data_IF_933916953154
#
_entry.id   IF_933916953154
#
_cell.length_a   1.000
_cell.length_b   1.000
_cell.length_c   1.000
_cell.angle_alpha   90.00
_cell.angle_beta   90.00
_cell.angle_gamma   90.00
#
_symmetry.space_group_name_H-M   'P 1'
#
loop_
_entity.id
_entity.type
_entity.pdbx_description
1 polymer ?
#
# COMPACT_ATOMS: atom_id res chain seq x y z
N UNK A 1 -5.00 15.27 -18.36
CA UNK A 1 -5.69 15.71 -17.06
C UNK A 1 -4.42 16.65 -16.79
N UNK A 2 -3.25 16.26 -17.00
CA UNK A 2 -2.43 17.61 -15.95
C UNK A 2 -1.62 18.41 -17.08
N UNK A 3 -1.44 17.64 -18.39
CA UNK A 3 -1.00 18.56 -19.36
C UNK A 3 -2.09 19.59 -19.35
N UNK A 4 -3.85 19.54 -19.69
CA UNK A 4 -4.55 20.19 -19.70
C UNK A 4 -4.36 21.36 -19.10
N UNK A 5 -4.64 20.96 -17.60
CA UNK A 5 -4.46 22.00 -16.25
C UNK A 5 -3.16 23.15 -16.91
N UNK A 6 -2.38 22.29 -16.83
CA UNK A 6 -1.07 23.49 -17.46
C UNK A 6 -1.30 24.52 -17.87
N UNK A 7 -1.78 24.31 -19.27
CA UNK A 7 -2.19 24.87 -20.11
C UNK A 7 -3.62 26.01 -19.70
N UNK A 8 -4.40 25.31 -18.87
CA UNK A 8 -5.05 26.09 -18.57
C UNK A 8 -4.49 27.42 -17.30
N UNK A 9 -3.14 27.81 -16.87
CA UNK A 9 -2.55 28.87 -15.89
C UNK A 9 -2.36 27.69 -14.74
N UNK A 10 -2.82 26.89 -14.37
CA UNK A 10 -2.68 25.64 -13.30
C UNK A 10 -1.31 25.90 -13.14
N UNK A 11 -0.81 25.80 -11.77
CA UNK A 11 0.71 25.55 -11.30
C UNK A 11 0.16 24.02 -10.96
N UNK A 12 0.92 23.21 -11.75
CA UNK A 12 0.20 21.56 -11.52
C UNK A 12 1.15 20.63 -11.47
N UNK A 13 1.15 20.32 -9.98
CA UNK A 13 2.08 19.38 -9.44
C UNK A 13 1.45 17.62 -9.85
N UNK A 14 2.34 16.92 -10.64
CA UNK A 14 2.06 15.40 -11.22
C UNK A 14 3.48 14.89 -10.92
N UNK A 15 3.60 14.51 -9.68
CA UNK A 15 4.46 13.54 -9.17
C UNK A 15 4.46 12.19 -9.59
N UNK A 16 5.49 11.37 -9.43
CA UNK A 16 5.52 9.82 -9.58
C UNK A 16 6.49 9.27 -8.71
N UNK A 17 5.99 7.98 -8.18
CA UNK A 17 7.13 7.10 -6.77
C UNK A 17 6.65 5.84 -7.52
N UNK A 18 7.42 5.34 -6.41
CA UNK A 18 7.07 3.52 -6.50
C UNK A 18 7.10 2.87 -5.49
N UNK A 19 5.66 2.07 -5.06
CA UNK A 19 5.57 0.86 -4.34
C UNK A 19 6.11 0.17 -4.13
N UNK A 20 7.57 0.28 -3.94
CA UNK A 20 8.24 -1.16 -3.84
C UNK A 20 8.91 -2.27 -2.39
N UNK A 21 7.66 -1.84 -1.43
CA UNK A 21 8.11 -3.12 -0.63
C UNK A 21 6.95 -4.42 -1.00
N UNK A 22 7.37 -4.82 -0.01
CA UNK A 22 6.10 -5.82 -0.18
C UNK A 22 6.29 -7.39 -0.89
N UNK A 23 5.58 -8.12 -0.79
CA UNK A 23 5.85 -9.90 -0.88
C UNK A 23 6.16 -10.02 -2.41
N UNK A 24 5.18 -8.93 -3.69
CA UNK A 24 5.41 -9.02 -4.96
C UNK A 24 7.38 -8.95 -5.47
N UNK A 25 7.93 -8.14 -4.83
CA UNK A 25 8.94 -7.52 -5.03
C UNK A 25 10.11 -8.80 -4.66
N UNK A 26 9.57 -9.29 -3.71
CA UNK A 26 10.18 -10.36 -2.65
C UNK A 26 10.15 -11.25 -3.61
N UNK A 27 8.84 -11.91 -3.88
CA UNK A 27 8.94 -13.59 -4.31
C UNK A 27 9.56 -13.27 -5.59
N UNK A 28 9.70 -12.45 -6.57
CA UNK A 28 9.92 -12.05 -7.91
C UNK A 28 11.90 -12.30 -7.90
N UNK A 29 12.41 -11.48 -6.67
CA UNK A 29 13.67 -11.55 -6.61
C UNK A 29 14.07 -13.25 -6.04
N UNK A 30 13.16 -13.87 -5.09
CA UNK A 30 13.52 -14.93 -4.65
C UNK A 30 13.57 -15.91 -5.85
N UNK A 31 12.57 -15.95 -6.47
CA UNK A 31 12.44 -16.78 -7.50
C UNK A 31 13.49 -16.84 -8.68
N UNK A 32 14.01 -15.40 -8.85
CA UNK A 32 15.28 -15.58 -9.92
C UNK A 32 16.58 -15.80 -9.22
N UNK A 33 16.81 -15.96 -8.23
CA UNK A 33 17.89 -16.06 -7.04
C UNK A 33 18.64 -14.62 -7.04
N UNK A 34 17.86 -13.59 -6.83
CA UNK A 34 18.58 -12.17 -6.75
C UNK A 34 18.01 -11.18 -5.80
N UNK A 35 19.15 -10.71 -5.64
CA UNK A 35 18.67 -9.57 -4.34
C UNK A 35 17.07 -8.92 -4.64
N UNK A 36 16.14 -9.01 -3.03
CA UNK A 36 15.00 -7.93 -3.66
C UNK A 36 15.49 -6.56 -3.83
N UNK A 37 16.31 -5.54 -3.48
CA UNK A 37 16.79 -4.40 -3.45
C UNK A 37 17.36 -4.17 -5.06
N UNK A 38 18.31 -5.15 -5.24
CA UNK A 38 18.88 -5.09 -6.65
C UNK A 38 17.80 -5.15 -7.73
N UNK A 39 16.83 -6.14 -7.81
CA UNK A 39 15.61 -6.22 -8.90
C UNK A 39 15.19 -5.47 -8.46
N UNK A 40 14.19 -4.73 -7.09
CA UNK A 40 13.03 -3.40 -7.34
C UNK A 40 14.30 -2.13 -8.10
N UNK A 41 15.44 -1.98 -7.75
CA UNK A 41 16.14 -1.04 -8.17
C UNK A 41 16.15 -0.93 -9.92
N UNK A 42 16.52 -2.22 -10.25
CA UNK A 42 16.62 -2.77 -11.70
C UNK A 42 15.11 -2.28 -12.60
N UNK A 43 13.91 -2.83 -12.04
CA UNK A 43 12.81 -2.35 -12.33
C UNK A 43 12.39 -1.35 -12.30
N UNK A 44 12.55 -0.65 -11.02
CA UNK A 44 12.22 1.08 -10.87
C UNK A 44 12.85 1.25 -12.38
N UNK A 45 14.23 1.18 -12.48
CA UNK A 45 14.88 2.12 -13.78
C UNK A 45 14.46 1.95 -14.89
N UNK A 46 13.59 0.66 -15.28
CA UNK A 46 13.31 0.10 -16.34
C UNK A 46 11.96 1.09 -16.57
N UNK A 47 10.84 0.57 -15.99
CA UNK A 47 9.85 0.88 -15.78
C UNK A 47 9.90 2.66 -15.83
N UNK A 48 10.75 3.61 -15.21
CA UNK A 48 11.02 4.87 -15.34
C UNK A 48 11.64 4.94 -16.83
N UNK A 49 12.53 4.84 -17.53
CA UNK A 49 12.58 4.56 -18.77
C UNK A 49 11.29 4.41 -20.17
N UNK A 50 10.94 3.33 -19.77
CA UNK A 50 9.18 3.58 -20.20
C UNK A 50 8.13 4.86 -20.04
N UNK A 51 8.35 5.07 -18.81
CA UNK A 51 7.19 6.26 -18.65
C UNK A 51 7.84 7.44 -19.48
N UNK A 52 9.40 7.73 -19.26
CA UNK A 52 9.28 9.04 -20.01
C UNK A 52 9.64 9.00 -21.46
N UNK A 53 9.56 7.75 -22.12
CA UNK A 53 9.82 7.01 -23.86
C UNK A 53 8.20 7.59 -23.91
N UNK A 54 7.14 7.29 -23.03
CA UNK A 54 5.88 7.49 -23.74
C UNK A 54 5.25 9.22 -23.46
N UNK A 55 6.22 10.01 -22.95
CA UNK A 55 6.19 11.50 -23.16
C UNK A 55 5.51 11.88 -21.94
N UNK A 56 5.13 11.18 -20.90
CA UNK A 56 4.63 11.52 -19.74
C UNK A 56 5.11 12.62 -19.08
N UNK A 57 4.99 13.97 -19.00
CA UNK A 57 5.59 14.97 -18.07
C UNK A 57 5.12 14.17 -16.29
N UNK A 58 6.08 13.74 -15.75
CA UNK A 58 6.35 13.95 -14.42
C UNK A 58 7.30 14.50 -13.50
N UNK A 59 7.21 15.07 -12.41
CA UNK A 59 8.05 16.14 -11.50
C UNK A 59 8.74 15.06 -11.17
N UNK A 60 9.75 14.83 -11.99
CA UNK A 60 10.93 13.61 -11.38
C UNK A 60 11.63 13.79 -10.31
N UNK A 61 11.88 15.14 -9.99
CA UNK A 61 12.64 16.07 -8.84
C UNK A 61 12.18 15.49 -7.41
N UNK A 62 10.66 15.04 -7.75
CA UNK A 62 9.90 14.94 -6.19
C UNK A 62 9.69 13.45 -6.34
N UNK A 63 10.33 12.39 -6.97
CA UNK A 63 10.21 11.00 -7.24
C UNK A 63 10.45 10.43 -5.46
N UNK A 64 9.70 9.19 -5.23
CA UNK A 64 10.05 8.78 -4.23
C UNK A 64 9.90 7.24 -4.11
N UNK A 65 10.47 6.65 -3.49
CA UNK A 65 10.93 4.99 -3.24
C UNK A 65 10.54 4.29 -2.18
N UNK A 66 9.36 3.44 -1.83
CA UNK A 66 8.92 3.02 -0.82
C UNK A 66 9.66 2.32 0.29
N UNK A 67 10.53 1.78 -0.77
CA UNK A 67 11.68 0.86 0.06
C UNK A 67 13.20 1.93 0.73
N UNK A 68 13.18 3.08 0.22
CA UNK A 68 14.08 3.99 0.02
C UNK A 68 14.51 4.08 1.77
N UNK A 69 15.65 4.24 2.22
CA UNK A 69 15.95 5.22 4.00
C UNK A 69 15.61 6.47 4.22
N UNK A 70 15.23 6.89 3.12
CA UNK A 70 14.97 8.41 3.10
C UNK A 70 13.62 8.50 2.87
N UNK A 71 12.47 7.35 2.88
CA UNK A 71 11.34 7.29 2.68
C UNK A 71 10.72 6.25 3.91
N UNK A 72 10.94 5.34 4.22
CA UNK A 72 10.05 4.39 5.37
C UNK A 72 11.08 4.88 6.61
N UNK A 73 12.07 5.78 7.02
CA UNK A 73 12.24 6.43 8.09
C UNK A 73 11.05 7.46 8.77
N UNK A 74 9.97 8.08 7.79
CA UNK A 74 9.12 8.74 8.64
C UNK A 74 7.84 7.79 8.86
N UNK A 75 7.66 6.34 7.91
CA UNK A 75 6.87 5.79 8.40
C UNK A 75 6.93 5.05 9.87
N UNK A 76 8.39 4.90 9.92
CA UNK A 76 9.04 4.28 11.31
C UNK A 76 8.27 5.22 12.43
N UNK A 77 9.06 6.86 11.85
CA UNK A 77 8.47 7.53 13.02
C UNK A 77 6.94 7.45 12.96
N UNK A 78 5.81 7.81 12.22
CA UNK A 78 4.96 7.90 12.32
C UNK A 78 4.18 6.62 12.92
N UNK A 79 4.66 5.45 12.88
CA UNK A 79 4.09 4.14 13.52
C UNK A 79 4.61 4.41 14.93
N UNK A 80 5.89 4.75 15.85
CA UNK A 80 6.39 5.32 17.00
C UNK A 80 5.23 5.93 17.70
N UNK A 81 5.11 7.30 16.65
CA UNK A 81 3.56 7.72 17.46
C UNK A 81 2.63 7.37 17.48
N UNK A 82 2.05 6.50 16.73
CA UNK A 82 0.68 6.29 17.14
C UNK A 82 1.07 4.78 18.36
N UNK A 83 2.02 4.48 18.14
CA UNK A 83 2.39 3.54 19.45
C UNK A 83 2.37 4.07 21.01
N UNK A 84 3.08 5.34 21.10
CA UNK A 84 2.71 6.15 22.11
C UNK A 84 1.42 6.87 22.50
N UNK A 85 0.83 6.92 21.24
CA UNK A 85 -0.66 7.25 21.99
C UNK A 85 -1.76 6.35 21.62
N UNK A 86 -1.46 4.42 22.02
CA UNK A 86 -2.15 3.54 21.87
C UNK A 86 -2.66 3.06 20.81
N UNK A 87 -2.74 3.89 19.59
CA UNK A 87 -2.87 3.60 18.35
C UNK A 87 -2.43 2.26 17.67
N UNK A 88 -1.28 2.29 17.78
CA UNK A 88 -0.55 0.91 17.39
C UNK A 88 -0.04 0.12 18.31
N UNK A 89 -0.49 -1.00 18.66
CA UNK A 89 -0.67 -1.73 19.56
C UNK A 89 -0.41 -3.26 19.60
N UNK A 90 0.69 -3.84 20.03
CA UNK A 90 0.07 -5.70 20.07
C UNK A 90 -0.72 -6.43 20.75
N UNK A 91 -1.32 -7.28 20.22
CA UNK A 91 -2.13 -7.95 20.87
C UNK A 91 -1.81 -9.46 20.31
N UNK A 92 -2.15 -10.98 21.05
CA UNK A 92 -2.45 -11.77 20.80
C UNK A 92 -3.90 -12.17 20.16
N UNK A 93 -3.79 -12.34 18.76
CA UNK A 93 -4.89 -12.84 18.12
C UNK A 93 -4.98 -14.01 16.93
N UNK A 94 -6.13 -14.90 16.59
CA UNK A 94 -6.30 -15.45 15.86
C UNK A 94 -6.32 -14.74 14.44
N UNK A 95 -5.08 -14.66 13.51
CA UNK A 95 -4.67 -14.35 12.22
C UNK A 95 -4.60 -15.38 11.16
N UNK A 96 -5.53 -14.50 10.05
CA UNK A 96 -5.23 -15.29 8.68
C UNK A 96 -3.93 -15.66 8.42
N UNK A 97 -3.70 -16.82 7.93
CA UNK A 97 -2.24 -17.53 8.02
C UNK A 97 -2.01 -17.89 6.51
N UNK A 98 -1.26 -17.25 5.42
CA UNK A 98 -1.10 -17.94 4.08
C UNK A 98 0.07 -18.81 4.14
N UNK A 99 -0.50 -20.58 4.08
CA UNK A 99 0.70 -21.55 4.12
C UNK A 99 1.15 -21.31 2.66
N UNK A 100 1.41 -20.74 1.46
CA UNK A 100 2.40 -21.01 0.61
C UNK A 100 3.13 -19.80 0.79
N UNK A 101 2.49 -18.90 1.02
CA UNK A 101 3.42 -17.33 1.11
C UNK A 101 4.48 -16.88 2.78
N UNK A 102 3.72 -17.76 3.69
CA UNK A 102 4.19 -17.97 4.97
C UNK A 102 3.80 -16.55 4.85
N UNK A 103 2.94 -15.96 5.62
CA UNK A 103 3.25 -14.18 6.15
C UNK A 103 1.43 -14.69 6.67
N UNK A 104 1.24 -13.31 7.61
CA UNK A 104 0.02 -13.10 7.96
C UNK A 104 -1.16 -12.17 6.76
N UNK A 105 -2.50 -12.41 6.54
CA UNK A 105 -3.06 -11.69 6.08
C UNK A 105 -4.07 -11.06 6.87
N UNK A 106 -4.42 -9.31 6.20
CA UNK A 106 -5.28 -8.85 7.08
C UNK A 106 -6.88 -9.70 6.17
N UNK A 107 -7.92 -9.19 7.32
CA UNK A 107 -8.79 -9.64 6.75
C UNK A 107 -9.28 -9.15 4.90
N UNK A 108 -9.14 -7.91 4.82
CA UNK A 108 -9.00 -7.30 3.42
C UNK A 108 -8.14 -8.10 2.64
N UNK A 109 -6.98 -8.98 2.72
CA UNK A 109 -6.18 -9.91 2.01
C UNK A 109 -7.27 -11.15 1.74
N UNK A 110 -8.42 -11.38 2.17
CA UNK A 110 -8.85 -12.96 2.05
C UNK A 110 -9.81 -12.78 1.69
N UNK A 111 -10.52 -13.55 0.52
CA UNK A 111 -11.23 -13.28 -0.14
C UNK A 111 -12.69 -14.08 0.45
N UNK A 112 -14.13 -13.87 -0.09
CA UNK A 112 -15.25 -14.50 0.31
C UNK A 112 -14.83 -15.97 0.58
N UNK A 113 -14.49 -16.99 -0.06
CA UNK A 113 -14.00 -18.06 -0.20
C UNK A 113 -13.15 -18.49 0.72
N UNK A 114 -12.67 -17.58 1.64
CA UNK A 114 -11.59 -17.78 2.75
C UNK A 114 -9.67 -17.97 2.14
N UNK A 115 -9.64 -17.57 1.04
CA UNK A 115 -8.42 -17.84 0.05
C UNK A 115 -7.47 -16.70 0.22
N UNK A 116 -6.30 -16.91 -0.13
CA UNK A 116 -5.35 -15.50 0.47
C UNK A 116 -5.77 -14.81 -1.41
N UNK A 117 -5.68 -13.52 -1.26
CA UNK A 117 -5.95 -12.80 -2.97
C UNK A 117 -4.76 -13.00 -3.57
N UNK A 118 -3.25 -13.60 -3.16
CA UNK A 118 -2.20 -13.59 -4.05
C UNK A 118 -2.01 -14.89 -4.50
N UNK A 119 -1.80 -16.14 -3.64
CA UNK A 119 -1.49 -17.87 -3.40
C UNK A 119 -2.63 -18.26 -4.05
N UNK A 120 -3.88 -17.86 -3.53
CA UNK A 120 -5.40 -18.91 -3.68
C UNK A 120 -5.32 -20.13 -2.75
N UNK A 121 -4.27 -20.02 -1.88
CA UNK A 121 -4.69 -21.32 -1.01
C UNK A 121 -5.47 -20.72 0.52
N UNK A 122 -5.86 -21.48 0.67
CA UNK A 122 -7.05 -22.09 1.63
C UNK A 122 -6.31 -20.99 3.37
N UNK A 123 -6.88 -20.29 3.53
CA UNK A 123 -6.09 -19.74 5.09
C UNK A 123 -6.14 -20.34 6.20
N UNK A 124 -4.92 -20.84 6.94
CA UNK A 124 -5.16 -21.49 8.24
C UNK A 124 -5.46 -20.26 9.09
N UNK A 125 -5.88 -21.02 10.44
CA UNK A 125 -6.44 -19.59 11.34
C UNK A 125 -4.92 -20.03 12.63
N UNK A 126 -4.34 -19.02 12.70
CA UNK A 126 -2.75 -19.61 13.68
C UNK A 126 -3.22 -18.19 14.91
N UNK A 127 -2.58 -18.69 16.53
CA UNK A 127 -2.57 -17.70 17.39
C UNK A 127 -1.40 -16.86 16.90
N UNK A 128 -1.04 -15.53 16.64
CA UNK A 128 0.18 -15.36 16.94
C UNK A 128 0.10 -13.68 17.54
N UNK A 129 1.30 -13.44 18.04
CA UNK A 129 1.25 -12.14 19.03
C UNK A 129 1.91 -10.84 17.81
N UNK A 130 0.59 -10.27 17.14
CA UNK A 130 0.55 -9.21 15.85
C UNK A 130 0.66 -8.05 16.14
N UNK A 131 1.06 -6.95 15.05
CA UNK A 131 0.80 -5.49 15.76
C UNK A 131 -0.81 -5.21 15.16
N UNK A 132 -1.17 -4.51 15.96
CA UNK A 132 -2.56 -3.79 15.12
C UNK A 132 -2.70 -2.08 15.46
N UNK A 133 -3.08 -1.63 14.15
CA UNK A 133 -3.89 -0.53 13.85
C UNK A 133 -5.39 0.02 14.97
N UNK A 134 -5.57 0.84 15.90
CA UNK A 134 -7.00 1.09 16.50
C UNK A 134 -7.72 1.50 15.12
N UNK A 135 -7.82 1.09 14.30
CA UNK A 135 -8.96 1.48 13.44
C UNK A 135 -10.54 1.69 13.60
N UNK A 136 -10.79 0.83 14.69
CA UNK A 136 -12.24 0.63 15.14
C UNK A 136 -12.61 1.99 15.55
N UNK A 137 -11.36 2.73 16.65
CA UNK A 137 -11.63 3.66 17.29
C UNK A 137 -12.04 5.50 16.30
N UNK A 138 -11.63 4.89 14.75
CA UNK A 138 -11.98 5.90 13.89
C UNK A 138 -13.28 5.43 12.96
N UNK A 139 -13.99 3.87 13.47
CA UNK A 139 -15.67 3.68 12.07
C UNK A 139 -15.95 4.71 12.34
N UNK A 140 -16.82 4.93 12.99
CA UNK A 140 -17.63 6.06 12.99
C UNK A 140 -17.57 7.42 12.34
N UNK A 141 -16.59 7.87 12.69
CA UNK A 141 -15.87 9.02 11.39
C UNK A 141 -15.52 8.79 10.53
N UNK A 142 -15.06 7.48 9.87
CA UNK A 142 -14.92 7.05 8.69
C UNK A 142 -15.55 7.18 7.75
N UNK A 143 -16.94 6.31 8.52
CA UNK A 143 -18.67 6.32 8.00
C UNK A 143 -19.11 7.58 7.58
N UNK A 144 -19.19 8.02 8.68
CA UNK A 144 -20.02 9.55 8.77
C UNK A 144 -19.45 10.93 7.52
N UNK A 145 -17.94 10.83 7.40
CA UNK A 145 -17.22 11.21 6.53
C UNK A 145 -17.41 11.13 4.96
N UNK A 146 -17.63 9.73 4.68
CA UNK A 146 -18.23 9.49 3.25
C UNK A 146 -19.45 10.19 2.59
N UNK A 147 -19.97 10.59 3.32
CA UNK A 147 -21.14 11.75 3.29
C UNK A 147 -20.76 13.20 2.40
N UNK A 148 -20.09 13.03 3.43
CA UNK A 148 -19.06 14.67 2.73
C UNK A 148 -18.18 14.06 1.61
N UNK A 149 -18.08 12.94 0.87
CA UNK A 149 -16.90 12.91 -0.33
C UNK A 149 -17.75 12.02 -1.52
N UNK A 150 -19.29 11.53 -1.25
CA UNK A 150 -20.24 11.40 -2.22
C UNK A 150 -20.39 11.62 -3.69
N UNK A 151 -20.10 13.23 -3.49
CA UNK A 151 -20.10 14.26 -4.42
C UNK A 151 -19.43 14.24 -5.29
N UNK A 152 -18.08 13.95 -5.41
CA UNK A 152 -16.59 13.59 -6.06
C UNK A 152 -16.17 12.32 -6.43
N UNK A 153 -17.06 11.28 -5.72
CA UNK A 153 -16.78 9.78 -6.13
C UNK A 153 -17.49 9.31 -7.34
N UNK A 154 -17.46 8.27 -7.60
CA UNK A 154 -18.11 7.25 -8.86
C UNK A 154 -19.51 6.43 -7.90
N UNK A 155 -20.19 6.61 -8.83
CA UNK A 155 -21.37 5.87 -8.00
C UNK A 155 -21.20 4.15 -7.62
N UNK A 156 -21.47 3.97 -6.24
CA UNK A 156 -21.83 2.37 -5.63
C UNK A 156 -19.98 2.74 -5.09
N UNK A 157 -18.94 3.30 -5.20
CA UNK A 157 -17.70 3.19 -4.28
C UNK A 157 -17.89 3.29 -2.54
N UNK A 158 -18.89 4.22 -2.01
CA UNK A 158 -19.35 4.57 -0.77
C UNK A 158 -19.89 3.35 0.08
N UNK A 159 -21.04 2.38 -1.18
CA UNK A 159 -21.20 0.80 -0.55
C UNK A 159 -20.07 -0.04 -0.33
N UNK A 160 -19.09 0.07 -1.13
CA UNK A 160 -18.42 -0.58 -0.49
C UNK A 160 -17.49 -0.66 0.29
N UNK A 161 -17.29 0.72 1.19
CA UNK A 161 -17.14 1.10 2.52
C UNK A 161 -18.02 0.99 3.78
N UNK A 162 -18.92 0.66 3.51
CA UNK A 162 -19.97 0.58 4.67
C UNK A 162 -20.14 -1.06 4.71
#
# INVERSE_FOLDING_TARGET
MARLKRMQGYDVLHPMGWDAFGLPAENAAIERGVSPADWTVANIAQAKQQLRALGIRFDWDREVTTCAPDYYKWTQWLFLQMFQRGLAYRKEALVNWDPVDKTVLANEQVDAEGRSWRSGAVVEQRSLNQWFLRITEYGDRLLDDLDKVRLGWPSGWGTAQQ
#
